data_IF_381370820288
#
_entry.id   IF_381370820288
#
_cell.length_a   1.000
_cell.length_b   1.000
_cell.length_c   1.000
_cell.angle_alpha   90.00
_cell.angle_beta   90.00
_cell.angle_gamma   90.00
#
_symmetry.space_group_name_H-M   'P 1'
#
loop_
_entity.id
_entity.type
_entity.pdbx_description
1 polymer ?
#
# COMPACT_ATOMS: atom_id res chain seq x y z
N UNK A 1 -16.33 -3.10 -21.11
CA UNK A 1 -16.38 -3.03 -22.06
C UNK A 1 -14.78 -3.50 -22.87
N UNK A 2 -14.01 -2.67 -22.76
CA UNK A 2 -12.32 -3.33 -22.85
C UNK A 2 -12.00 -4.97 -22.84
N UNK A 3 -12.47 -5.65 -21.53
CA UNK A 3 -12.26 -7.09 -21.36
C UNK A 3 -12.90 -8.00 -22.59
N UNK A 4 -13.77 -7.41 -22.38
CA UNK A 4 -14.99 -8.27 -23.70
C UNK A 4 -14.17 -7.74 -24.81
N UNK A 5 -13.94 -6.92 -25.27
CA UNK A 5 -13.61 -7.44 -26.69
C UNK A 5 -11.92 -7.66 -26.75
N UNK A 6 -10.86 -7.37 -25.76
CA UNK A 6 -9.65 -8.82 -25.42
C UNK A 6 -10.02 -10.03 -25.79
N UNK A 7 -11.22 -10.50 -24.81
CA UNK A 7 -11.33 -12.15 -25.10
C UNK A 7 -12.00 -12.12 -26.82
N UNK A 8 -12.96 -11.19 -27.25
CA UNK A 8 -13.29 -11.48 -28.94
C UNK A 8 -12.11 -11.34 -29.77
N UNK A 9 -11.38 -10.66 -29.53
CA UNK A 9 -10.10 -10.59 -30.09
C UNK A 9 -9.13 -11.65 -30.01
N UNK A 10 -8.86 -12.26 -29.18
CA UNK A 10 -8.13 -13.44 -28.73
C UNK A 10 -8.81 -14.63 -29.42
N UNK A 11 -10.44 -14.90 -29.39
CA UNK A 11 -10.67 -15.86 -30.01
C UNK A 11 -10.90 -15.70 -31.67
N UNK A 12 -10.65 -14.72 -32.03
CA UNK A 12 -10.66 -14.56 -33.29
C UNK A 12 -9.29 -14.48 -34.24
N UNK A 13 -8.42 -14.06 -33.29
CA UNK A 13 -7.12 -14.94 -33.26
C UNK A 13 -6.62 -16.02 -33.44
N UNK A 14 -7.52 -16.77 -32.65
CA UNK A 14 -6.67 -18.20 -32.21
C UNK A 14 -7.86 -18.96 -33.67
N UNK A 15 -9.04 -18.05 -34.19
CA UNK A 15 -8.90 -18.90 -35.04
C UNK A 15 -8.59 -18.62 -36.54
N UNK A 16 -8.18 -17.93 -36.77
CA UNK A 16 -7.30 -17.82 -37.83
C UNK A 16 -6.07 -18.20 -37.47
N UNK A 17 -5.89 -19.29 -36.61
CA UNK A 17 -4.43 -20.06 -36.64
C UNK A 17 -3.09 -19.14 -35.94
N UNK A 18 -2.97 -17.75 -35.55
CA UNK A 18 -1.98 -16.78 -34.82
C UNK A 18 -2.02 -17.57 -33.47
N UNK A 19 -2.74 -18.55 -32.69
CA UNK A 19 -2.22 -18.72 -31.47
C UNK A 19 -3.27 -19.95 -30.96
N UNK A 20 -3.27 -20.78 -29.71
CA UNK A 20 -3.84 -21.83 -29.29
C UNK A 20 -4.86 -21.90 -27.88
N UNK A 21 -4.53 -20.69 -27.67
CA UNK A 21 -5.17 -20.63 -26.34
C UNK A 21 -6.93 -19.69 -26.24
N UNK A 22 -7.85 -19.38 -25.63
CA UNK A 22 -8.96 -19.59 -25.67
C UNK A 22 -9.17 -18.18 -24.83
N UNK A 23 -8.63 -17.75 -24.02
CA UNK A 23 -8.63 -16.95 -23.20
C UNK A 23 -7.54 -16.27 -22.90
N UNK A 24 -7.90 -14.89 -23.13
CA UNK A 24 -6.25 -13.87 -23.04
C UNK A 24 -6.02 -13.46 -21.23
N UNK A 25 -6.68 -13.99 -20.88
CA UNK A 25 -5.89 -13.62 -19.07
C UNK A 25 -6.70 -14.90 -18.32
N UNK A 26 -5.42 -15.21 -17.86
CA UNK A 26 -5.83 -16.52 -16.79
C UNK A 26 -6.10 -15.97 -15.39
N UNK A 27 -6.02 -14.93 -14.70
CA UNK A 27 -6.29 -14.32 -13.71
C UNK A 27 -6.75 -12.87 -14.26
N UNK A 28 -7.72 -12.16 -13.29
CA UNK A 28 -7.85 -11.14 -13.11
C UNK A 28 -8.02 -10.35 -11.77
N UNK A 29 -7.52 -9.45 -12.05
CA UNK A 29 -7.35 -8.55 -10.63
C UNK A 29 -7.89 -7.48 -10.47
N UNK A 30 -9.23 -7.00 -10.11
CA UNK A 30 -9.75 -5.32 -10.55
C UNK A 30 -9.86 -4.90 -9.32
N UNK A 31 -8.61 -3.57 -9.51
CA UNK A 31 -8.18 -2.70 -8.21
C UNK A 31 -9.26 -1.98 -7.98
N UNK A 32 -9.75 -1.69 -6.62
CA UNK A 32 -10.45 -0.94 -6.03
C UNK A 32 -9.93 0.51 -6.49
N UNK A 33 -10.83 1.98 -6.20
CA UNK A 33 -10.66 3.25 -7.00
C UNK A 33 -9.54 3.83 -5.72
N UNK A 34 -9.06 5.12 -5.90
CA UNK A 34 -8.45 5.84 -5.13
C UNK A 34 -9.26 7.25 -5.03
N UNK A 35 -9.40 6.92 -3.65
CA UNK A 35 -10.84 8.10 -2.70
C UNK A 35 -9.67 9.51 -2.20
N UNK A 36 -10.51 10.78 -2.51
CA UNK A 36 -10.44 11.71 -1.43
C UNK A 36 -11.32 12.31 -1.08
N UNK A 37 -11.43 13.08 0.17
CA UNK A 37 -12.20 13.88 0.91
C UNK A 37 -12.39 15.11 0.04
N UNK A 38 -13.74 15.69 -0.66
CA UNK A 38 -14.53 16.34 -1.43
C UNK A 38 -15.47 16.94 -0.65
N UNK A 39 -15.67 18.64 -0.70
CA UNK A 39 -17.13 19.23 -0.49
C UNK A 39 -17.97 18.56 -0.70
N UNK A 40 -19.23 18.74 0.06
CA UNK A 40 -20.50 18.21 -0.63
C UNK A 40 -21.08 19.10 0.06
N UNK A 41 -22.11 19.25 -0.42
CA UNK A 41 -23.30 20.34 -0.36
C UNK A 41 -24.70 19.00 0.38
N UNK A 42 -25.10 19.02 1.45
CA UNK A 42 -26.23 18.28 2.07
C UNK A 42 -27.26 18.43 1.84
N UNK A 43 -27.95 19.77 1.26
CA UNK A 43 -29.43 20.03 0.71
C UNK A 43 -29.65 20.10 -0.96
N UNK A 44 -28.25 20.11 -1.74
CA UNK A 44 -28.55 20.04 -3.15
C UNK A 44 -27.80 18.02 -3.55
N UNK A 45 -27.13 18.02 -2.31
CA UNK A 45 -26.71 16.35 -2.77
C UNK A 45 -25.58 16.36 -4.05
N UNK A 46 -25.26 16.96 -4.21
CA UNK A 46 -23.60 17.69 -5.35
C UNK A 46 -22.20 17.59 -4.51
N UNK A 47 -21.39 17.40 -5.05
CA UNK A 47 -20.21 17.81 -4.78
C UNK A 47 -19.57 18.79 -5.40
N UNK A 48 -18.83 19.72 -4.86
CA UNK A 48 -18.39 21.33 -5.19
C UNK A 48 -17.48 20.58 -6.90
N UNK A 49 -17.15 21.11 -7.51
CA UNK A 49 -16.12 21.25 -8.94
C UNK A 49 -15.25 22.04 -8.43
N UNK A 50 -13.91 21.65 -9.37
CA UNK A 50 -12.25 22.35 -9.31
C UNK A 50 -12.69 23.69 -8.87
N UNK A 51 -13.35 24.24 -10.59
CA UNK A 51 -13.80 25.95 -10.25
C UNK A 51 -14.40 26.30 -8.61
N UNK A 52 -15.42 25.83 -8.46
CA UNK A 52 -16.21 26.14 -7.04
C UNK A 52 -15.22 26.15 -5.68
N UNK A 53 -14.10 24.86 -5.71
CA UNK A 53 -13.64 24.99 -4.35
C UNK A 53 -12.91 26.51 -3.64
N UNK A 54 -12.56 27.24 -4.81
CA UNK A 54 -12.14 28.54 -4.12
C UNK A 54 -12.98 29.35 -3.36
N UNK A 55 -14.47 29.52 -3.81
CA UNK A 55 -15.50 30.24 -3.32
C UNK A 55 -16.08 29.49 -2.14
N UNK A 56 -15.63 28.30 -1.79
CA UNK A 56 -16.32 26.96 -1.40
C UNK A 56 -18.16 27.39 -0.66
N UNK A 57 -18.69 27.20 -2.07
CA UNK A 57 -19.94 27.82 -1.89
C UNK A 57 -20.75 26.51 -3.09
N UNK A 58 -21.80 25.88 -2.33
CA UNK A 58 -22.37 25.56 -3.40
C UNK A 58 -23.22 26.52 -5.13
N UNK A 59 -22.47 25.88 -5.85
CA UNK A 59 -23.17 26.54 -7.56
C UNK A 59 -24.61 26.48 -7.75
N UNK A 60 -25.52 25.62 -6.68
CA UNK A 60 -26.87 25.35 -6.88
C UNK A 60 -27.66 26.32 -6.04
N UNK A 61 -27.51 26.46 -4.67
CA UNK A 61 -28.43 26.94 -3.46
C UNK A 61 -27.38 27.65 -2.84
N UNK A 62 -26.09 28.08 -3.15
CA UNK A 62 -25.39 29.14 -2.89
C UNK A 62 -25.17 28.49 -1.18
N UNK A 63 -24.98 27.65 -0.54
CA UNK A 63 -24.48 26.93 0.73
C UNK A 63 -23.70 27.38 1.03
N UNK A 64 -23.21 27.31 2.34
CA UNK A 64 -21.10 27.45 2.46
C UNK A 64 -21.25 26.55 3.12
N UNK A 65 -22.38 25.70 4.16
CA UNK A 65 -22.43 24.55 5.25
C UNK A 65 -21.76 23.46 4.37
N UNK A 66 -21.14 22.98 3.78
CA UNK A 66 -20.36 21.91 3.13
C UNK A 66 -19.74 20.80 4.41
N UNK A 67 -20.40 19.43 3.79
CA UNK A 67 -19.41 18.86 4.37
C UNK A 67 -18.39 17.48 3.63
N UNK A 68 -17.49 16.82 4.50
CA UNK A 68 -16.38 16.18 3.75
C UNK A 68 -16.87 14.76 3.63
N UNK A 69 -17.14 14.69 2.18
CA UNK A 69 -17.55 13.05 1.59
C UNK A 69 -16.23 12.33 0.59
N UNK A 70 -15.82 11.18 0.94
CA UNK A 70 -15.42 10.72 0.29
C UNK A 70 -15.66 10.36 -1.17
N UNK A 71 -14.49 10.19 -2.14
CA UNK A 71 -15.41 10.56 -3.69
C UNK A 71 -14.26 9.80 -4.45
N UNK A 72 -14.52 9.25 -5.60
CA UNK A 72 -13.36 8.71 -6.22
C UNK A 72 -12.49 10.27 -6.75
N UNK A 73 -10.87 9.72 -6.55
CA UNK A 73 -10.13 11.30 -7.24
C UNK A 73 -10.53 11.39 -8.72
N UNK A 74 -10.67 12.77 -9.16
CA UNK A 74 -10.67 13.03 -10.72
C UNK A 74 -10.34 14.39 -11.03
N UNK A 75 -10.18 14.58 -12.42
CA UNK A 75 -9.80 15.89 -12.57
C UNK A 75 -10.81 16.81 -12.39
N UNK A 76 -11.93 16.56 -12.48
CA UNK A 76 -13.40 17.48 -12.34
C UNK A 76 -13.26 17.85 -11.55
N UNK A 77 -13.23 16.90 -9.75
CA UNK A 77 -12.94 17.11 -8.89
C UNK A 77 -12.36 18.50 -8.32
N UNK A 78 -10.91 18.40 -8.86
CA UNK A 78 -9.53 18.82 -8.86
C UNK A 78 -9.26 18.07 -7.28
N UNK A 79 -9.80 17.24 -6.96
CA UNK A 79 -8.99 16.49 -5.81
C UNK A 79 -8.16 15.16 -6.30
N UNK A 80 -7.68 15.41 -7.38
CA UNK A 80 -6.33 14.47 -7.56
C UNK A 80 -5.29 14.70 -7.29
N UNK A 81 -3.97 14.08 -6.66
CA UNK A 81 -2.60 14.32 -6.77
C UNK A 81 -1.61 13.41 -7.54
N UNK A 82 -1.03 14.65 -7.56
CA UNK A 82 -0.01 14.29 -8.68
C UNK A 82 1.26 13.02 -8.12
N UNK A 83 1.36 11.95 -8.70
CA UNK A 83 2.76 11.25 -8.46
C UNK A 83 4.09 11.66 -8.16
N UNK A 84 4.06 12.66 -9.05
CA UNK A 84 5.41 13.14 -9.21
C UNK A 84 5.71 14.09 -8.02
N UNK A 85 4.87 14.79 -7.34
CA UNK A 85 4.82 15.85 -6.01
C UNK A 85 5.30 14.69 -4.51
N UNK A 86 5.04 13.53 -4.80
CA UNK A 86 5.51 12.49 -3.93
C UNK A 86 6.43 11.91 -3.98
N UNK A 87 6.73 11.65 -4.78
CA UNK A 87 8.27 11.14 -5.59
C UNK A 87 9.41 12.18 -5.00
N UNK A 88 8.90 13.63 -5.13
CA UNK A 88 10.40 14.44 -5.14
C UNK A 88 10.02 14.88 -4.15
N UNK A 89 9.45 14.33 -3.50
CA UNK A 89 9.23 15.01 -1.38
C UNK A 89 9.27 13.48 -0.75
N UNK A 90 9.23 12.35 -1.17
CA UNK A 90 9.12 11.14 0.12
C UNK A 90 9.77 10.25 -0.96
N UNK A 91 10.34 10.35 -2.22
CA UNK A 91 10.86 9.17 -2.74
C UNK A 91 9.83 8.03 -3.40
N UNK A 92 10.34 7.31 -4.29
CA UNK A 92 9.18 6.17 -5.10
C UNK A 92 8.60 5.13 -4.01
N UNK A 93 9.97 4.54 -3.15
CA UNK A 93 9.68 3.26 -2.87
C UNK A 93 8.57 4.36 -1.54
N UNK A 94 8.52 5.28 -0.52
CA UNK A 94 7.65 5.85 0.50
C UNK A 94 5.76 5.88 -0.26
N UNK A 95 6.11 6.46 -1.79
CA UNK A 95 5.05 6.28 -2.65
C UNK A 95 4.40 4.66 -2.81
N UNK A 96 4.89 4.06 -3.22
CA UNK A 96 4.18 2.50 -3.42
C UNK A 96 4.28 1.74 -2.06
N UNK A 97 4.84 1.89 -1.14
CA UNK A 97 4.54 1.53 0.42
C UNK A 97 3.44 1.50 0.58
N UNK A 98 3.20 3.60 0.75
CA UNK A 98 1.92 3.75 1.00
C UNK A 98 0.55 3.29 0.33
N UNK A 99 0.81 2.63 -1.26
CA UNK A 99 -0.33 2.69 -1.80
C UNK A 99 -0.91 1.48 -1.26
N UNK A 100 0.21 0.33 -1.14
CA UNK A 100 0.73 -1.09 -0.79
C UNK A 100 -0.09 -1.22 0.88
N UNK A 101 0.53 -0.13 1.33
CA UNK A 101 -0.38 -0.60 2.95
C UNK A 101 -1.36 0.09 3.25
N UNK A 102 -2.04 0.56 2.22
CA UNK A 102 -3.46 1.98 2.45
C UNK A 102 -4.44 0.83 1.67
N UNK A 103 -3.99 0.56 0.11
CA UNK A 103 -5.03 -0.18 -0.12
C UNK A 103 -5.40 -2.10 0.02
N UNK A 104 -5.97 -2.56 0.10
CA UNK A 104 -6.52 -3.48 -0.38
C UNK A 104 -6.58 -3.57 -1.71
N UNK A 105 -6.27 -5.05 -2.60
CA UNK A 105 -6.71 -4.76 -4.54
C UNK A 105 -8.25 -4.94 -4.46
N UNK A 106 -9.23 -5.23 -3.74
CA UNK A 106 -10.33 -5.02 -3.88
C UNK A 106 -11.18 -4.06 -3.38
N UNK A 107 -10.86 -3.54 -2.19
CA UNK A 107 -11.29 -2.48 -1.49
C UNK A 107 -10.10 -1.37 -1.62
N UNK A 108 -10.56 0.19 -2.38
CA UNK A 108 -10.11 1.01 -2.36
C UNK A 108 -9.63 1.62 -1.36
N UNK A 109 -8.44 2.60 -2.18
CA UNK A 109 -7.66 3.34 -1.15
C UNK A 109 -8.74 5.13 -0.69
N UNK A 110 -8.68 5.13 0.51
CA UNK A 110 -8.99 6.72 1.11
C UNK A 110 -7.48 7.73 1.08
N UNK A 111 -7.45 8.83 0.32
CA UNK A 111 -5.94 9.19 0.26
C UNK A 111 -5.87 9.88 2.20
N UNK A 112 -4.32 9.74 2.62
CA UNK A 112 -4.16 10.53 3.73
C UNK A 112 -2.91 11.11 3.39
N UNK A 113 -2.92 12.16 3.52
CA UNK A 113 -1.31 12.51 3.60
C UNK A 113 -0.33 12.27 4.76
N UNK A 114 -1.54 11.90 6.37
CA UNK A 114 -0.37 11.08 7.12
C UNK A 114 -0.25 9.82 7.28
N UNK A 115 -0.78 9.07 6.78
CA UNK A 115 -0.29 7.63 6.00
C UNK A 115 0.70 7.76 4.95
N UNK A 116 0.85 8.61 4.07
CA UNK A 116 1.79 8.83 3.27
C UNK A 116 2.96 9.14 4.38
N UNK A 117 3.20 10.27 5.49
CA UNK A 117 4.20 10.05 6.25
C UNK A 117 4.52 9.59 7.13
N UNK A 118 3.42 8.39 7.77
CA UNK A 118 4.33 6.79 8.01
C UNK A 118 5.14 6.00 7.34
N UNK A 119 4.16 6.22 6.33
CA UNK A 119 5.23 4.87 5.24
C UNK A 119 6.84 5.83 5.14
N UNK A 120 7.07 6.95 4.95
CA UNK A 120 8.34 8.11 4.82
C UNK A 120 9.23 7.24 6.24
N UNK A 121 8.48 8.05 6.96
CA UNK A 121 8.97 7.46 8.63
C UNK A 121 9.37 5.77 8.68
N UNK A 122 8.23 5.02 8.51
CA UNK A 122 8.84 3.37 8.46
C UNK A 122 10.14 3.03 7.54
N UNK A 123 10.14 3.83 6.40
CA UNK A 123 11.14 3.13 5.53
C UNK A 123 12.66 3.67 6.14
N UNK A 124 12.49 4.74 6.37
CA UNK A 124 13.64 5.51 7.21
C UNK A 124 14.07 4.73 7.95
N UNK A 125 13.50 4.25 9.21
CA UNK A 125 13.31 3.57 10.24
C UNK A 125 13.71 1.77 9.90
N UNK A 126 13.20 0.98 9.16
CA UNK A 126 14.07 -0.01 8.65
C UNK A 126 14.88 0.10 7.85
N UNK A 127 15.68 1.38 6.99
CA UNK A 127 16.99 1.54 6.44
C UNK A 127 17.88 1.52 7.20
N UNK A 128 17.56 2.54 8.73
CA UNK A 128 18.54 2.81 9.41
C UNK A 128 18.60 1.13 10.54
N UNK A 129 17.54 0.41 10.52
CA UNK A 129 17.82 -0.98 11.10
C UNK A 129 18.93 -1.95 10.47
N UNK A 130 18.92 -1.72 9.11
CA UNK A 130 19.75 -2.32 8.55
C UNK A 130 20.98 -1.77 8.40
N UNK A 131 21.47 -0.32 8.31
CA UNK A 131 22.68 0.18 8.07
C UNK A 131 23.47 0.84 9.53
N UNK A 132 22.91 0.81 10.90
CA UNK A 132 23.53 0.94 11.67
C UNK A 132 24.04 -0.49 12.50
N UNK A 133 25.07 0.21 12.59
CA UNK A 133 26.35 -0.76 13.14
C UNK A 133 25.72 -1.40 14.75
N UNK A 134 25.85 -2.23 15.09
CA UNK A 134 25.49 -3.02 16.39
C UNK A 134 26.63 -3.49 16.99
N UNK A 135 26.60 -3.21 18.65
CA UNK A 135 27.85 -4.40 19.30
C UNK A 135 26.87 -5.52 19.62
N UNK A 136 27.09 -6.71 18.83
CA UNK A 136 26.64 -8.04 19.67
C UNK A 136 26.75 -8.28 21.23
N UNK A 137 25.80 -8.22 22.10
CA UNK A 137 25.90 -8.36 23.69
C UNK A 137 26.02 -9.47 24.02
N UNK A 138 25.45 -10.29 22.97
CA UNK A 138 24.98 -12.13 24.09
C UNK A 138 25.53 -13.14 22.93
N UNK A 139 26.12 -13.93 23.63
CA UNK A 139 26.26 -15.24 22.84
C UNK A 139 25.06 -16.55 23.91
N UNK A 140 25.01 -16.26 24.98
CA UNK A 140 23.60 -17.29 25.11
C UNK A 140 22.33 -17.15 24.07
N UNK A 141 21.28 -18.38 24.04
CA UNK A 141 20.39 -18.26 23.50
C UNK A 141 19.41 -18.29 25.05
N UNK A 142 18.59 -17.32 24.74
CA UNK A 142 17.59 -17.79 26.19
C UNK A 142 15.87 -17.73 25.02
N UNK A 143 14.62 -17.47 25.59
CA UNK A 143 13.51 -17.96 25.40
C UNK A 143 13.37 -16.92 23.98
N UNK A 144 13.32 -15.53 24.10
CA UNK A 144 13.13 -14.21 23.69
C UNK A 144 13.98 -14.62 22.18
N UNK A 145 15.11 -15.16 21.61
CA UNK A 145 15.88 -15.84 20.09
C UNK A 145 15.38 -16.64 20.07
N UNK A 146 14.71 -18.07 20.05
CA UNK A 146 13.89 -18.73 19.98
C UNK A 146 12.52 -17.65 19.71
N UNK A 147 11.98 -17.08 20.57
CA UNK A 147 10.77 -16.58 20.20
C UNK A 147 11.30 -15.31 18.90
N UNK A 148 11.65 -15.04 18.90
CA UNK A 148 12.32 -14.14 17.10
C UNK A 148 12.15 -15.31 16.11
N UNK A 149 13.00 -16.55 16.29
CA UNK A 149 13.18 -17.55 15.41
C UNK A 149 11.67 -17.74 15.06
N UNK A 150 10.92 -17.99 16.18
CA UNK A 150 9.69 -18.25 15.65
C UNK A 150 8.74 -17.24 14.83
N UNK A 151 8.97 -15.99 15.68
CA UNK A 151 8.39 -14.92 14.70
C UNK A 151 8.61 -14.56 13.44
N UNK A 152 9.83 -14.69 12.99
CA UNK A 152 10.41 -14.61 11.86
C UNK A 152 9.80 -15.52 10.79
N UNK A 153 9.36 -16.92 11.12
CA UNK A 153 9.11 -17.88 10.41
C UNK A 153 7.68 -17.84 9.88
N UNK A 154 6.77 -17.47 11.09
CA UNK A 154 5.55 -17.40 11.20
C UNK A 154 5.03 -15.89 9.99
N UNK A 155 6.59 -14.70 10.07
CA UNK A 155 6.30 -13.73 9.52
C UNK A 155 6.18 -14.47 7.69
N UNK A 156 7.06 -15.29 7.60
CA UNK A 156 7.58 -15.82 6.14
C UNK A 156 6.33 -16.39 5.58
N UNK A 157 5.96 -17.26 6.50
CA UNK A 157 4.04 -17.88 6.23
C UNK A 157 2.93 -17.10 6.19
N UNK A 158 3.18 -16.08 6.98
CA UNK A 158 1.88 -14.77 6.40
C UNK A 158 2.10 -14.13 5.31
N UNK A 159 3.00 -13.69 5.40
CA UNK A 159 3.49 -12.59 3.57
C UNK A 159 3.38 -13.72 2.68
N UNK A 160 4.18 -15.52 2.32
CA UNK A 160 4.13 -15.28 1.44
C UNK A 160 2.62 -16.31 1.25
N UNK A 161 1.37 -17.08 2.11
CA UNK A 161 0.07 -16.74 1.71
C UNK A 161 -0.59 -15.96 1.57
N UNK A 162 -0.31 -14.36 1.77
CA UNK A 162 -0.80 -13.12 1.99
C UNK A 162 -0.54 -13.12 0.05
N UNK A 163 0.63 -13.10 -0.30
CA UNK A 163 1.20 -12.68 -1.68
C UNK A 163 0.38 -13.78 -2.76
N UNK A 164 0.60 -15.53 -2.03
CA UNK A 164 -0.17 -16.19 -2.89
C UNK A 164 -2.00 -15.43 -3.41
N UNK A 165 -2.49 -15.08 -1.92
CA UNK A 165 -4.04 -14.62 -2.13
C UNK A 165 -4.50 -13.41 -2.90
N UNK A 166 -2.76 -12.97 -3.02
CA UNK A 166 -2.99 -11.41 -3.61
C UNK A 166 -3.33 -10.33 -2.03
N UNK A 167 -2.98 -10.40 -1.04
CA UNK A 167 -3.64 -9.65 0.28
C UNK A 167 -2.30 -9.01 0.39
N UNK A 168 -1.80 -7.95 -0.22
CA UNK A 168 -1.12 -7.22 -0.36
C UNK A 168 -0.64 -6.40 0.71
N UNK A 169 -1.88 -5.53 1.03
CA UNK A 169 -2.19 -5.16 2.67
C UNK A 169 -1.76 -6.04 3.81
N UNK A 170 -2.33 -6.80 3.98
CA UNK A 170 -1.74 -7.96 5.20
C UNK A 170 -0.17 -8.43 5.11
N UNK A 171 -0.01 -8.81 4.16
CA UNK A 171 1.78 -8.87 3.77
C UNK A 171 2.01 -7.71 4.21
N UNK A 172 2.30 -6.12 3.78
CA UNK A 172 2.78 -5.74 4.49
C UNK A 172 2.62 -4.94 5.91
N UNK A 173 1.48 -4.98 6.26
CA UNK A 173 1.21 -4.88 7.77
C UNK A 173 1.93 -6.40 9.05
N UNK A 174 2.12 -7.36 7.99
CA UNK A 174 3.09 -8.47 8.85
C UNK A 174 4.58 -7.84 8.96
N UNK A 175 5.09 -7.15 8.15
CA UNK A 175 6.62 -6.94 7.69
C UNK A 175 6.55 -5.93 9.00
N UNK A 176 5.16 -4.52 8.72
CA UNK A 176 5.81 -3.60 10.28
C UNK A 176 5.36 -3.89 11.44
N UNK A 177 4.84 -4.69 11.56
CA UNK A 177 4.48 -5.59 12.45
C UNK A 177 6.13 -6.26 13.42
N UNK A 178 6.66 -6.98 12.54
CA UNK A 178 7.72 -7.51 13.05
C UNK A 178 8.89 -6.97 12.62
N UNK A 179 8.87 -5.84 12.10
CA UNK A 179 9.88 -4.77 12.04
C UNK A 179 9.89 -4.29 13.37
N UNK A 180 8.56 -3.84 13.68
CA UNK A 180 8.97 -3.04 15.32
C UNK A 180 8.97 -4.03 16.12
N UNK A 181 9.17 -5.42 16.23
CA UNK A 181 9.37 -6.50 16.84
C UNK A 181 11.00 -6.57 16.77
N UNK A 182 11.35 -6.16 16.01
CA UNK A 182 13.12 -6.39 15.18
C UNK A 182 13.84 -5.67 16.20
N UNK A 183 13.28 -4.33 16.19
CA UNK A 183 13.78 -3.21 16.42
C UNK A 183 13.80 -3.28 18.12
N UNK A 184 12.86 -3.52 18.70
CA UNK A 184 12.44 -3.57 20.24
C UNK A 184 13.51 -4.88 20.73
N UNK A 185 14.02 -6.08 19.50
CA UNK A 185 14.77 -7.15 19.92
C UNK A 185 16.14 -6.16 19.74
N UNK A 186 16.15 -5.72 18.91
CA UNK A 186 17.55 -4.88 19.33
C UNK A 186 18.06 -3.94 20.41
N UNK A 187 17.26 -3.65 20.89
CA UNK A 187 17.31 -2.68 21.96
C UNK A 187 17.61 -3.46 23.26
N UNK A 188 17.08 -4.46 22.91
CA UNK A 188 17.31 -5.29 24.39
C UNK A 188 19.03 -6.41 24.16
N UNK A 189 19.90 -6.10 23.34
CA UNK A 189 20.60 -6.79 23.08
C UNK A 189 20.47 -7.81 22.28
N UNK A 190 21.64 -8.86 21.11
CA UNK A 190 21.04 -9.77 20.30
C UNK A 190 22.04 -10.89 20.25
N UNK A 191 21.64 -11.97 19.83
CA UNK A 191 22.46 -12.51 19.10
C UNK A 191 22.76 -12.44 17.73
N UNK A 192 23.99 -12.14 16.76
CA UNK A 192 24.64 -12.18 16.06
C UNK A 192 23.87 -12.73 14.61
N UNK A 193 23.90 -13.88 14.65
CA UNK A 193 23.31 -14.94 13.67
C UNK A 193 21.72 -14.81 13.42
N UNK A 194 20.78 -14.82 14.60
CA UNK A 194 19.48 -15.04 14.64
C UNK A 194 19.11 -13.10 14.08
N UNK A 195 19.65 -12.53 14.45
CA UNK A 195 19.85 -10.82 14.16
C UNK A 195 20.13 -10.68 12.67
N UNK A 196 21.18 -11.09 11.59
CA UNK A 196 21.74 -11.21 10.83
C UNK A 196 20.82 -11.77 9.98
N UNK A 197 19.97 -13.26 10.49
CA UNK A 197 19.29 -13.66 9.90
C UNK A 197 17.11 -13.22 9.56
N UNK A 198 17.30 -12.55 10.65
CA UNK A 198 16.17 -11.36 10.60
C UNK A 198 16.44 -10.66 9.32
N UNK A 199 17.28 -9.71 9.72
CA UNK A 199 17.56 -9.17 8.71
C UNK A 199 17.49 -9.28 7.03
N UNK A 200 18.51 -10.75 6.61
CA UNK A 200 18.71 -11.00 5.19
C UNK A 200 16.84 -11.42 4.91
N UNK A 201 16.41 -11.96 5.72
CA UNK A 201 14.92 -12.55 5.50
C UNK A 201 14.10 -11.50 5.26
N UNK A 202 13.79 -10.38 6.32
CA UNK A 202 13.00 -8.94 6.29
C UNK A 202 13.78 -8.43 4.65
N UNK A 203 14.75 -8.58 4.18
CA UNK A 203 15.19 -7.77 2.85
C UNK A 203 14.14 -8.13 1.45
N UNK A 204 14.31 -9.75 1.92
CA UNK A 204 13.78 -10.32 0.36
C UNK A 204 12.30 -10.64 0.41
N UNK A 205 11.99 -10.15 1.74
CA UNK A 205 10.01 -10.44 1.63
C UNK A 205 9.85 -9.11 1.39
#
# INVERSE_FOLDING_TARGET
MHLIYSRFITKVTRDLGLHKFDEPFQKLLTQGMINKFQPHCPDCNVFLMKVDLKEMKCKICGNTNLIQKSVKMSKSYGNTVDPGEIIDKYGADAARFFILFGASPSSGLEWSDEGLGFANKFLNKAFHLFTERIKFSRNEISIRDTLMNYKLNKLIKAVSTALEKIEIRDAVNNIILFTTELVKYKSEGVIEEIYNECLEKLALI
#
